data_IF_612974180866
#
_entry.id   IF_612974180866
#
_cell.length_a   1.000
_cell.length_b   1.000
_cell.length_c   1.000
_cell.angle_alpha   90.00
_cell.angle_beta   90.00
_cell.angle_gamma   90.00
#
_symmetry.space_group_name_H-M   'P 1'
#
loop_
_entity.id
_entity.type
_entity.pdbx_description
1 polymer ?
#
# COMPACT_ATOMS: atom_id res chain seq x y z
N UNK A 1 -4.64 -0.30 -19.49
CA UNK A 1 -4.69 -1.72 -20.76
C UNK A 1 -3.79 -1.65 -21.66
N UNK A 2 -3.63 -2.98 -22.55
CA UNK A 2 -3.00 -2.63 -23.83
C UNK A 2 -4.18 -2.90 -25.14
N UNK A 3 -4.32 -1.88 -26.37
CA UNK A 3 -4.67 -1.79 -27.04
C UNK A 3 -3.59 -1.10 -28.43
N UNK A 4 -4.40 -1.69 -29.48
CA UNK A 4 -3.42 -1.20 -30.68
C UNK A 4 -4.42 -1.11 -31.75
N UNK A 5 -4.82 -0.13 -32.16
CA UNK A 5 -5.68 0.42 -33.03
C UNK A 5 -7.10 0.62 -32.71
N UNK A 6 -7.10 0.56 -31.47
CA UNK A 6 -8.50 0.40 -30.75
C UNK A 6 -8.98 -0.78 -30.53
N UNK A 7 -8.22 -1.79 -30.84
CA UNK A 7 -8.93 -3.41 -30.69
C UNK A 7 -7.71 -3.89 -29.57
N UNK A 8 -8.66 -4.75 -28.61
CA UNK A 8 -8.02 -5.50 -27.62
C UNK A 8 -6.85 -6.38 -27.86
N UNK A 9 -5.58 -6.13 -27.34
CA UNK A 9 -4.43 -7.16 -27.75
C UNK A 9 -4.96 -8.48 -26.13
N UNK A 10 -5.31 -9.56 -26.56
CA UNK A 10 -5.19 -10.71 -25.69
C UNK A 10 -3.59 -11.58 -25.55
N UNK A 11 -3.18 -11.97 -24.49
CA UNK A 11 -2.16 -12.56 -24.17
C UNK A 11 -0.97 -11.44 -24.17
N UNK A 12 -1.28 -10.15 -24.64
CA UNK A 12 -0.04 -9.08 -24.46
C UNK A 12 0.95 -9.22 -23.44
N UNK A 13 2.30 -9.71 -23.33
CA UNK A 13 2.84 -9.48 -22.23
C UNK A 13 3.20 -7.29 -21.49
N UNK A 14 2.59 -7.24 -20.52
CA UNK A 14 2.82 -6.41 -19.92
C UNK A 14 4.26 -6.55 -18.97
N UNK A 15 5.08 -5.75 -18.44
CA UNK A 15 6.20 -5.80 -17.95
C UNK A 15 5.89 -4.58 -17.07
N UNK A 16 6.08 -4.96 -15.65
CA UNK A 16 6.11 -3.65 -14.84
C UNK A 16 6.94 -3.84 -14.04
N UNK A 17 7.72 -2.57 -14.03
CA UNK A 17 9.40 -2.46 -13.30
C UNK A 17 9.13 -1.31 -12.36
N UNK A 18 9.18 -1.67 -11.01
CA UNK A 18 9.47 -0.77 -10.01
C UNK A 18 11.10 0.08 -10.46
N UNK A 19 10.59 1.61 -9.48
CA UNK A 19 11.93 2.47 -9.60
C UNK A 19 12.64 1.57 -8.29
N UNK A 20 12.56 0.51 -7.53
CA UNK A 20 13.70 -0.51 -6.52
C UNK A 20 14.17 -1.49 -7.28
N UNK A 21 13.81 -1.47 -8.82
CA UNK A 21 14.30 -2.62 -9.98
C UNK A 21 13.42 -3.74 -9.75
N UNK A 22 12.40 -3.94 -9.31
CA UNK A 22 11.49 -4.98 -9.40
C UNK A 22 10.89 -4.94 -10.21
N UNK A 23 11.04 -6.32 -11.07
CA UNK A 23 10.42 -6.29 -12.36
C UNK A 23 9.16 -7.76 -12.15
N UNK A 24 7.59 -7.17 -12.94
CA UNK A 24 6.67 -8.22 -12.83
C UNK A 24 6.02 -8.26 -14.43
N UNK A 25 5.62 -9.80 -14.59
CA UNK A 25 5.31 -9.46 -16.14
C UNK A 25 3.63 -10.38 -15.71
N UNK A 26 3.13 -9.86 -16.94
CA UNK A 26 1.43 -10.34 -16.82
C UNK A 26 1.35 -10.44 -18.20
N UNK A 27 0.06 -11.07 -18.55
CA UNK A 27 -0.82 -11.38 -20.01
C UNK A 27 -1.77 -10.93 -19.53
N UNK A 28 -2.23 -9.96 -20.67
CA UNK A 28 -3.77 -9.68 -21.17
C UNK A 28 -5.02 -11.00 -21.10
N UNK A 29 -6.03 -10.40 -20.57
CA UNK A 29 -7.35 -11.24 -21.18
C UNK A 29 -7.95 -10.90 -22.49
N UNK A 30 -8.60 -11.39 -23.11
CA UNK A 30 -9.50 -11.22 -23.87
C UNK A 30 -9.87 -9.66 -24.48
N UNK A 31 -9.84 -8.69 -23.38
CA UNK A 31 -9.99 -7.56 -23.12
C UNK A 31 -9.19 -6.61 -23.08
N UNK A 32 -7.69 -7.24 -23.15
CA UNK A 32 -6.86 -6.11 -23.57
C UNK A 32 -6.64 -5.63 -21.64
N UNK A 33 -6.71 -6.59 -20.72
CA UNK A 33 -6.64 -6.02 -19.46
C UNK A 33 -5.90 -7.34 -18.98
N UNK A 34 -4.98 -6.74 -18.00
CA UNK A 34 -4.10 -7.22 -17.30
C UNK A 34 -4.10 -7.16 -15.46
N UNK A 35 -4.14 -7.77 -14.53
CA UNK A 35 -4.32 -7.63 -13.27
C UNK A 35 -2.89 -8.31 -13.01
N UNK A 36 -2.13 -7.37 -12.11
CA UNK A 36 -0.97 -7.43 -11.45
C UNK A 36 -0.96 -7.11 -10.10
N UNK A 37 -1.02 -8.09 -9.02
CA UNK A 37 -0.85 -8.20 -7.87
C UNK A 37 0.32 -7.98 -7.57
N UNK A 38 0.36 -7.11 -6.84
CA UNK A 38 1.90 -6.32 -6.66
C UNK A 38 2.51 -6.55 -5.44
N UNK A 39 3.72 -7.21 -5.79
CA UNK A 39 4.19 -8.09 -4.76
C UNK A 39 4.93 -7.23 -3.30
N UNK A 40 5.31 -7.92 -2.37
CA UNK A 40 5.39 -7.18 -0.90
C UNK A 40 7.13 -6.77 -1.28
N UNK A 41 7.74 -7.21 -1.92
CA UNK A 41 9.10 -6.49 -2.82
C UNK A 41 8.99 -5.16 -3.57
N UNK A 42 7.64 -4.83 -3.71
CA UNK A 42 7.73 -3.66 -4.07
C UNK A 42 7.18 -2.78 -3.22
N UNK A 43 6.82 -2.85 -2.09
CA UNK A 43 6.59 -1.63 -1.00
C UNK A 43 7.96 -1.30 -0.86
N UNK A 44 8.34 0.18 -0.63
CA UNK A 44 9.02 0.76 0.28
C UNK A 44 8.93 1.12 1.44
N UNK A 45 9.89 0.59 2.57
CA UNK A 45 9.92 0.53 4.09
C UNK A 45 10.44 1.91 4.29
N UNK A 46 9.44 2.61 4.46
CA UNK A 46 9.45 3.81 4.60
C UNK A 46 9.04 4.81 6.31
N UNK A 47 9.75 4.41 6.76
CA UNK A 47 9.34 5.29 8.42
C UNK A 47 9.23 6.66 7.91
N UNK A 48 8.17 7.13 8.12
CA UNK A 48 7.63 8.62 8.19
C UNK A 48 5.80 9.43 8.32
N UNK A 49 5.88 10.01 8.19
CA UNK A 49 4.25 10.49 8.60
C UNK A 49 3.36 10.28 7.38
N UNK A 50 4.07 10.25 6.42
CA UNK A 50 3.67 9.99 4.58
C UNK A 50 3.32 8.70 4.54
N UNK A 51 2.63 8.50 4.03
CA UNK A 51 2.28 7.00 3.26
C UNK A 51 3.60 6.91 2.25
N UNK A 52 4.35 4.97 2.35
CA UNK A 52 4.90 5.28 1.42
C UNK A 52 4.58 4.63 0.01
N UNK A 53 5.14 5.35 -0.94
CA UNK A 53 5.02 5.63 -2.22
C UNK A 53 5.81 4.97 -3.30
N UNK A 54 5.62 4.37 -4.02
CA UNK A 54 6.08 3.47 -5.08
C UNK A 54 6.37 3.88 -6.39
N UNK A 55 6.74 4.45 -7.09
CA UNK A 55 6.84 4.60 -8.48
C UNK A 55 7.01 3.26 -9.55
N UNK A 56 6.22 3.24 -10.83
CA UNK A 56 6.51 1.81 -11.56
C UNK A 56 6.09 2.69 -13.04
N UNK A 57 7.26 1.98 -13.80
CA UNK A 57 7.10 1.91 -15.60
C UNK A 57 6.44 0.42 -15.67
N UNK A 58 5.42 0.45 -16.77
CA UNK A 58 4.50 -0.43 -17.11
C UNK A 58 4.91 -0.65 -18.46
N UNK A 59 5.47 -1.21 -19.16
CA UNK A 59 6.03 -1.40 -20.78
C UNK A 59 5.57 -2.68 -21.43
N UNK A 60 5.78 -2.37 -22.84
CA UNK A 60 4.61 -3.64 -23.70
C UNK A 60 5.53 -3.18 -24.65
N UNK A 61 5.84 -4.71 -25.30
CA UNK A 61 6.64 -4.66 -26.80
C UNK A 61 5.50 -5.67 -27.80
N UNK A 62 5.12 -4.85 -29.01
CA UNK A 62 4.07 -5.27 -29.63
C UNK A 62 5.12 -6.07 -31.01
N UNK A 63 5.00 -7.17 -31.62
CA UNK A 63 5.53 -7.13 -32.82
C UNK A 63 4.40 -7.52 -33.70
N UNK A 64 4.66 -6.83 -34.91
CA UNK A 64 3.13 -6.75 -35.97
C UNK A 64 3.34 -6.47 -37.28
N UNK A 65 3.51 -7.35 -38.38
CA UNK A 65 3.79 -6.92 -39.45
C UNK A 65 5.21 -6.24 -39.92
N UNK A 66 6.08 -7.05 -39.26
CA UNK A 66 7.57 -7.14 -39.03
C UNK A 66 8.01 -5.90 -38.38
N UNK A 67 6.65 -5.09 -37.82
CA UNK A 67 7.75 -3.77 -36.95
C UNK A 67 7.56 -4.10 -35.60
N UNK A 68 8.04 -3.15 -34.72
CA UNK A 68 8.66 -3.52 -33.24
C UNK A 68 7.43 -2.14 -32.70
N UNK A 69 6.43 -2.44 -32.04
CA UNK A 69 5.98 -1.02 -31.41
C UNK A 69 6.44 -1.03 -30.10
N UNK A 70 6.62 0.02 -29.30
CA UNK A 70 6.75 -0.26 -27.77
C UNK A 70 5.97 0.84 -27.38
N UNK A 71 5.29 0.56 -25.99
CA UNK A 71 4.29 1.75 -25.13
C UNK A 71 5.01 1.18 -23.96
N UNK A 72 5.03 2.49 -23.25
CA UNK A 72 5.97 2.83 -21.97
C UNK A 72 4.88 3.75 -21.16
N UNK A 73 4.38 3.27 -19.95
CA UNK A 73 3.35 4.04 -19.09
C UNK A 73 3.93 4.01 -17.88
N UNK A 74 3.93 5.64 -16.98
CA UNK A 74 4.61 5.57 -15.58
C UNK A 74 3.69 5.94 -14.73
N UNK A 75 3.94 5.60 -13.74
CA UNK A 75 2.43 5.33 -12.39
C UNK A 75 2.71 5.23 -10.87
N UNK A 76 2.60 5.35 -10.06
CA UNK A 76 2.86 5.11 -8.99
C UNK A 76 1.77 4.40 -7.65
N UNK A 77 2.33 3.61 -6.79
CA UNK A 77 1.70 3.08 -5.69
C UNK A 77 1.51 3.51 -4.48
N UNK A 78 0.26 3.69 -3.90
CA UNK A 78 0.16 4.62 -1.94
C UNK A 78 0.19 3.48 -1.89
N UNK A 79 1.11 3.22 -0.37
CA UNK A 79 0.78 1.59 0.35
C UNK A 79 -0.59 2.10 1.18
N UNK A 80 -1.35 0.79 1.36
CA UNK A 80 -2.60 1.04 2.56
C UNK A 80 -2.75 1.71 3.92
N UNK A 81 -3.16 2.56 4.37
CA UNK A 81 -3.37 3.00 5.98
C UNK A 81 -2.61 2.37 6.81
N UNK A 82 -3.45 0.96 6.38
CA UNK A 82 -2.67 0.14 7.34
C UNK A 82 -1.49 -0.51 7.96
N UNK A 83 -0.55 -0.12 6.26
CA UNK A 83 0.83 -1.01 6.81
C UNK A 83 1.81 -0.25 7.42
N UNK A 84 2.57 -1.28 8.77
CA UNK A 84 3.33 -1.16 9.98
C UNK A 84 2.95 -0.68 10.88
N UNK A 85 1.32 -0.67 11.24
CA UNK A 85 0.96 -0.82 12.41
C UNK A 85 0.67 -1.82 12.94
N UNK A 86 1.20 -1.92 14.26
CA UNK A 86 0.74 -3.25 14.90
C UNK A 86 -0.37 -3.00 15.84
N UNK A 87 -1.44 -3.74 16.05
CA UNK A 87 -2.56 -3.56 16.91
C UNK A 87 -1.88 -4.24 18.40
N UNK A 88 -1.42 -5.49 18.55
CA UNK A 88 -0.85 -5.98 19.76
C UNK A 88 -0.16 -4.71 20.38
N UNK A 89 1.03 -4.00 19.86
CA UNK A 89 1.45 -3.32 20.47
C UNK A 89 0.33 -1.70 20.72
N UNK A 90 -0.30 -1.48 20.42
CA UNK A 90 -0.88 -0.62 20.51
C UNK A 90 -2.05 -0.95 21.80
N UNK A 91 -2.47 -2.08 21.74
CA UNK A 91 -3.20 -2.53 23.15
C UNK A 91 -2.38 -2.62 24.21
N UNK A 92 -0.97 -2.82 24.36
CA UNK A 92 -0.19 -2.92 25.08
C UNK A 92 0.57 -1.35 25.81
N UNK A 93 0.29 -0.34 24.74
CA UNK A 93 0.18 1.20 25.51
C UNK A 93 -0.81 1.44 25.98
N UNK A 94 -2.06 0.76 25.79
CA UNK A 94 -3.28 0.98 26.22
C UNK A 94 -3.38 0.62 27.89
N UNK A 95 -2.80 -0.99 28.01
CA UNK A 95 -3.13 -1.23 29.12
C UNK A 95 -2.11 -1.00 29.67
N UNK A 96 -0.70 -0.74 29.64
CA UNK A 96 0.04 0.47 30.64
C UNK A 96 -0.26 1.94 30.72
N UNK A 97 -0.86 2.31 30.22
CA UNK A 97 -1.41 3.81 30.00
C UNK A 97 -2.64 3.73 31.20
N UNK A 98 -3.52 2.41 31.56
CA UNK A 98 -4.68 2.04 32.34
C UNK A 98 -3.75 1.96 33.69
N UNK A 99 -3.26 1.23 33.73
CA UNK A 99 -1.88 0.67 34.97
C UNK A 99 -1.14 1.74 35.77
N UNK A 100 -1.03 2.79 34.97
CA UNK A 100 -0.28 4.03 35.51
C UNK A 100 -1.52 5.31 35.97
N UNK A 101 -2.57 5.19 35.34
CA UNK A 101 -3.76 6.23 35.06
C UNK A 101 -4.53 5.75 36.60
N UNK A 102 -4.77 3.96 36.56
CA UNK A 102 -5.42 3.76 37.61
C UNK A 102 -5.51 4.27 38.94
N UNK A 103 -4.32 4.65 39.50
CA UNK A 103 -3.90 4.97 41.18
C UNK A 103 -3.95 6.73 41.16
N UNK A 104 -4.23 7.34 40.10
CA UNK A 104 -4.14 8.73 39.83
C UNK A 104 -5.96 8.92 39.85
N UNK A 105 -6.43 8.09 39.44
CA UNK A 105 -8.06 8.31 39.43
C UNK A 105 -8.97 7.70 40.80
N UNK A 106 -8.14 6.93 41.55
CA UNK A 106 -8.62 6.66 42.82
C UNK A 106 -8.15 8.01 44.04
N UNK A 107 -6.99 8.73 44.20
CA UNK A 107 -6.46 10.00 44.46
C UNK A 107 -8.02 10.58 44.20
N UNK A 108 -8.02 11.03 43.24
CA UNK A 108 -9.11 12.09 42.70
C UNK A 108 -10.30 11.93 43.65
N UNK A 109 -11.21 10.78 43.52
CA UNK A 109 -12.14 10.20 43.92
C UNK A 109 -12.02 10.43 45.58
N UNK A 110 -11.12 10.44 46.29
CA UNK A 110 -10.65 10.21 47.18
C UNK A 110 -10.82 12.10 48.15
N UNK A 111 -10.15 12.64 47.66
CA UNK A 111 -10.38 13.90 47.47
C UNK A 111 -12.00 14.76 47.08
N UNK A 112 -12.63 14.20 46.11
CA UNK A 112 -13.76 14.88 45.45
C UNK A 112 -14.93 14.12 46.84
N UNK A 113 -14.55 13.45 47.77
CA UNK A 113 -15.71 12.50 48.58
C UNK A 113 -15.51 13.65 50.02
N UNK A 114 -14.40 13.97 50.14
CA UNK A 114 -14.34 14.83 51.06
C UNK A 114 -14.95 16.14 51.04
N UNK A 115 -14.68 16.78 49.90
CA UNK A 115 -15.85 18.04 49.71
C UNK A 115 -17.56 18.36 49.86
N UNK A 116 -18.32 16.52 50.01
CA UNK A 116 -19.21 16.66 49.93
C UNK A 116 -19.62 16.42 50.94
N UNK A 117 -18.83 16.15 52.40
CA UNK A 117 -19.59 16.12 53.75
C UNK A 117 -19.82 17.13 54.35
N UNK A 118 -20.86 17.79 54.57
CA UNK A 118 -21.34 18.68 55.70
C UNK A 118 -20.97 18.81 57.45
#
# INVERSE_FOLDING_TARGET
MARYNGQPLAGQILTLTSELGQSVRAATDAQGRARITLPERFKRAEGGHRRATTRFVVATTLLQGGRQEQAAFNDHFIAPQSEGKSAPLGWGFLALGMLLGAPLLRQKSSSQNQETRP
#
